data_IF_580288507281
#
_entry.id   IF_580288507281
#
_cell.length_a   1.000
_cell.length_b   1.000
_cell.length_c   1.000
_cell.angle_alpha   90.00
_cell.angle_beta   90.00
_cell.angle_gamma   90.00
#
_symmetry.space_group_name_H-M   'P 1'
#
loop_
_entity.id
_entity.type
_entity.pdbx_description
1 polymer ?
#
# COMPACT_ATOMS: atom_id res chain seq x y z
N UNK A 1 -2.13 20.76 8.89
CA UNK A 1 -2.61 21.15 7.75
C UNK A 1 -2.10 20.28 6.78
N UNK A 2 -2.59 19.03 6.20
CA UNK A 2 -1.95 18.07 5.21
C UNK A 2 -1.40 19.28 3.79
N UNK A 3 -0.44 18.99 3.90
CA UNK A 3 0.48 19.74 2.86
C UNK A 3 0.71 18.59 1.89
N UNK A 4 1.20 20.09 0.85
CA UNK A 4 1.60 18.90 -0.96
C UNK A 4 3.14 18.28 -0.63
N UNK A 5 3.74 18.32 0.65
CA UNK A 5 4.95 16.93 0.65
C UNK A 5 4.16 15.92 1.58
N UNK A 6 3.21 16.01 2.37
CA UNK A 6 2.37 14.73 2.64
C UNK A 6 1.83 14.21 1.73
N UNK A 7 0.96 14.64 0.99
CA UNK A 7 0.42 14.11 -0.25
C UNK A 7 1.59 13.43 -0.81
N UNK A 8 2.32 13.68 -1.32
CA UNK A 8 3.91 12.67 -2.26
C UNK A 8 4.29 12.09 -1.60
N UNK A 9 4.54 12.38 -0.23
CA UNK A 9 5.08 10.83 0.45
C UNK A 9 3.77 9.37 0.76
N UNK A 10 3.14 10.06 1.48
CA UNK A 10 1.89 9.04 1.02
C UNK A 10 1.93 8.46 -0.60
N UNK A 11 1.97 9.06 -1.38
CA UNK A 11 1.55 8.64 -2.62
C UNK A 11 2.94 7.81 -2.91
N UNK A 12 4.42 7.83 -2.61
CA UNK A 12 5.25 6.98 -2.95
C UNK A 12 5.48 5.79 -1.99
N UNK A 13 4.95 5.96 -0.59
CA UNK A 13 5.39 4.57 0.10
C UNK A 13 3.84 4.12 -0.17
N UNK A 14 2.65 3.79 -0.54
CA UNK A 14 1.98 3.70 -1.61
C UNK A 14 2.39 2.34 -2.35
N UNK A 15 2.73 3.44 -3.29
CA UNK A 15 3.74 2.93 -4.49
C UNK A 15 4.54 1.99 -4.47
N UNK A 16 5.30 2.29 -3.37
CA UNK A 16 6.50 1.18 -2.86
C UNK A 16 5.93 -0.02 -2.62
N UNK A 17 5.16 0.27 -1.67
CA UNK A 17 4.44 -1.11 -0.91
C UNK A 17 3.98 -1.90 -2.17
N UNK A 18 3.02 -1.29 -3.14
CA UNK A 18 2.00 -2.05 -4.11
C UNK A 18 3.58 -2.75 -5.03
N UNK A 19 4.41 -2.26 -5.43
CA UNK A 19 5.83 -2.34 -6.54
C UNK A 19 6.21 -3.55 -5.62
N UNK A 20 6.46 -3.77 -4.52
CA UNK A 20 7.01 -4.38 -3.93
C UNK A 20 6.44 -5.70 -3.55
N UNK A 21 5.56 -5.42 -3.00
CA UNK A 21 4.14 -6.84 -2.84
C UNK A 21 4.06 -7.48 -4.25
N UNK A 22 3.86 -7.06 -5.03
CA UNK A 22 3.54 -7.25 -6.61
C UNK A 22 4.60 -7.99 -7.37
N UNK A 23 5.47 -9.14 -6.70
CA UNK A 23 6.66 -9.84 -7.52
C UNK A 23 6.54 -11.34 -7.08
N UNK A 24 6.14 -11.83 -7.94
CA UNK A 24 5.71 -13.44 -7.69
C UNK A 24 6.73 -14.45 -8.05
N UNK A 25 8.00 -14.08 -8.64
CA UNK A 25 9.32 -14.00 -9.06
C UNK A 25 10.30 -14.46 -8.11
N UNK A 26 10.03 -13.40 -6.73
CA UNK A 26 11.26 -13.90 -5.77
C UNK A 26 10.72 -14.93 -4.80
N UNK A 27 12.03 -14.98 -4.30
CA UNK A 27 11.53 -16.48 -2.71
C UNK A 27 11.20 -15.62 -1.97
N UNK A 28 10.62 -16.60 -0.79
CA UNK A 28 9.61 -15.83 0.14
C UNK A 28 10.19 -15.06 1.09
N UNK A 29 11.74 -15.74 1.51
CA UNK A 29 12.61 -15.05 2.35
C UNK A 29 13.33 -13.58 1.40
N UNK A 30 13.42 -13.55 0.18
CA UNK A 30 13.61 -12.00 -0.42
C UNK A 30 12.31 -11.21 -0.41
N UNK A 31 11.48 -11.69 -0.87
CA UNK A 31 9.74 -11.06 -1.05
C UNK A 31 9.84 -10.57 0.06
N UNK A 32 10.01 -10.99 1.34
CA UNK A 32 9.41 -10.71 2.81
C UNK A 32 10.24 -9.86 3.20
N UNK A 33 11.45 -10.42 3.06
CA UNK A 33 12.86 -9.03 3.83
C UNK A 33 12.50 -7.35 3.16
N UNK A 34 12.13 -7.29 1.80
CA UNK A 34 11.78 -6.22 0.94
C UNK A 34 10.20 -5.87 1.71
N UNK A 35 9.36 -6.48 1.85
CA UNK A 35 7.74 -6.14 2.29
C UNK A 35 7.67 -5.70 4.18
N UNK A 36 8.33 -6.57 4.52
CA UNK A 36 8.00 -6.46 6.10
C UNK A 36 8.56 -5.12 6.44
N UNK A 37 9.28 -3.91 5.62
CA UNK A 37 9.48 -2.64 6.40
C UNK A 37 8.38 -1.74 6.43
N UNK A 38 7.84 -2.05 5.06
CA UNK A 38 7.00 -1.18 4.31
C UNK A 38 5.71 -1.28 5.49
N UNK A 39 5.33 -2.51 6.07
CA UNK A 39 4.42 -3.36 6.96
C UNK A 39 4.05 -2.34 8.41
N UNK A 40 3.04 -2.28 8.61
CA UNK A 40 2.64 -2.21 10.27
C UNK A 40 2.34 -3.36 11.31
N UNK A 41 2.69 -3.35 11.81
CA UNK A 41 2.60 -4.16 13.10
C UNK A 41 1.41 -5.62 12.46
N UNK A 42 0.52 -5.09 12.01
CA UNK A 42 -0.93 -5.67 11.97
C UNK A 42 -0.82 -6.10 10.52
N UNK A 43 -0.57 -5.42 9.57
CA UNK A 43 -0.10 -5.73 7.92
C UNK A 43 0.95 -6.92 8.13
N UNK A 44 1.80 -7.00 8.57
CA UNK A 44 3.15 -7.65 9.20
C UNK A 44 2.23 -9.42 9.64
N UNK A 45 1.52 -8.91 9.90
CA UNK A 45 0.27 -10.38 10.40
C UNK A 45 -0.67 -11.22 9.48
N UNK A 46 -0.95 -9.90 8.52
CA UNK A 46 -1.54 -10.44 7.49
C UNK A 46 -0.93 -10.97 5.91
N UNK A 47 0.44 -10.49 5.95
CA UNK A 47 0.95 -11.05 5.10
C UNK A 47 1.89 -12.11 4.54
N UNK A 48 2.39 -12.11 6.73
CA UNK A 48 3.31 -12.66 6.84
C UNK A 48 3.56 -14.33 6.29
N UNK A 49 2.04 -14.67 5.84
CA UNK A 49 2.16 -16.31 5.35
C UNK A 49 2.03 -16.24 3.88
N UNK A 50 1.92 -14.80 3.18
CA UNK A 50 1.47 -15.08 1.76
C UNK A 50 2.70 -15.73 0.97
N UNK A 51 2.20 -16.67 0.36
CA UNK A 51 3.21 -17.13 -0.59
C UNK A 51 2.98 -16.06 -2.14
N UNK A 52 4.59 -15.80 -2.16
CA UNK A 52 4.94 -14.89 -3.33
C UNK A 52 4.22 -14.96 -5.03
N UNK A 53 4.54 -16.52 -5.15
CA UNK A 53 3.75 -17.49 -6.35
C UNK A 53 2.39 -16.90 -6.46
N UNK A 54 1.63 -16.32 -5.71
CA UNK A 54 0.06 -16.90 -5.68
C UNK A 54 -0.38 -14.87 -5.76
N UNK A 55 0.40 -14.18 -5.58
CA UNK A 55 0.35 -12.83 -5.73
C UNK A 55 0.41 -12.35 -7.01
N UNK A 56 0.00 -11.47 -7.57
CA UNK A 56 0.02 -11.33 -9.51
C UNK A 56 1.31 -10.20 -9.81
N UNK A 57 1.28 -10.14 -10.50
CA UNK A 57 2.38 -9.39 -10.81
C UNK A 57 1.80 -7.99 -12.05
N UNK A 58 1.71 -7.18 -11.02
CA UNK A 58 1.03 -5.96 -11.35
C UNK A 58 2.16 -4.69 -11.70
N UNK A 59 1.42 -4.00 -12.71
CA UNK A 59 1.82 -2.72 -13.25
C UNK A 59 0.80 -1.70 -12.86
N UNK A 60 1.47 -0.50 -12.66
CA UNK A 60 1.06 0.97 -12.09
C UNK A 60 0.50 1.70 -13.07
N UNK A 61 -0.37 1.85 -13.96
CA UNK A 61 -0.83 2.34 -15.28
C UNK A 61 -1.37 3.54 -15.23
N UNK A 62 -1.47 4.34 -13.91
CA UNK A 62 -1.96 5.81 -13.82
C UNK A 62 -1.85 5.85 -12.76
N UNK A 63 -1.75 7.46 -12.24
CA UNK A 63 -1.36 8.35 -10.87
C UNK A 63 -2.26 7.46 -9.60
N UNK A 64 -2.17 7.53 -8.58
CA UNK A 64 -2.64 7.14 -7.05
C UNK A 64 -3.63 8.18 -7.38
N UNK A 65 -4.75 7.98 -6.95
CA UNK A 65 -6.38 9.15 -5.98
C UNK A 65 -6.46 8.67 -4.59
N UNK A 66 -6.39 9.94 -3.99
CA UNK A 66 -5.90 10.07 -2.57
C UNK A 66 -7.92 10.27 -1.95
N UNK A 67 -8.03 9.60 -1.00
CA UNK A 67 -9.02 8.95 -0.14
C UNK A 67 -8.68 9.60 1.29
N UNK A 68 -8.76 10.64 1.67
CA UNK A 68 -8.85 11.09 3.26
C UNK A 68 -10.11 11.77 3.96
N UNK A 69 -10.58 11.21 4.96
CA UNK A 69 -11.59 11.31 5.91
C UNK A 69 -11.00 12.95 6.85
N UNK A 70 -10.53 13.82 6.29
CA UNK A 70 -9.82 15.04 7.24
C UNK A 70 -8.76 14.40 8.39
N UNK A 71 -8.94 13.08 8.63
CA UNK A 71 -7.37 12.78 9.56
C UNK A 71 -6.13 12.58 8.56
N UNK A 72 -5.33 13.65 9.24
CA UNK A 72 -4.00 13.41 8.41
C UNK A 72 -3.16 12.60 8.95
N UNK A 73 -3.12 11.18 9.41
CA UNK A 73 -2.78 10.48 10.10
C UNK A 73 -3.15 9.28 9.04
N UNK A 74 -4.14 9.23 8.48
CA UNK A 74 -4.62 8.07 7.56
C UNK A 74 -4.80 8.47 6.18
N UNK A 75 -4.76 7.88 5.05
CA UNK A 75 -5.11 7.96 3.80
C UNK A 75 -5.10 6.76 2.95
N UNK A 76 -5.94 6.70 2.21
CA UNK A 76 -6.20 5.16 1.03
C UNK A 76 -5.95 5.88 -0.48
N UNK A 77 -4.66 5.39 -0.62
CA UNK A 77 -3.88 5.34 -1.84
C UNK A 77 -4.68 4.74 -3.15
N UNK A 78 -5.64 4.52 -4.23
CA UNK A 78 -5.48 4.29 -4.98
C UNK A 78 -4.87 3.89 -6.23
N UNK A 79 -4.33 2.78 -7.15
CA UNK A 79 -4.08 2.86 -8.47
C UNK A 79 -4.67 2.21 -9.15
N UNK A 80 -4.97 2.68 -10.63
CA UNK A 80 -5.07 1.63 -11.41
C UNK A 80 -3.91 0.44 -11.82
N UNK A 81 -3.88 -0.56 -11.86
CA UNK A 81 -3.17 -1.59 -12.51
C UNK A 81 -4.04 -2.34 -13.47
N UNK A 82 -2.52 -3.08 -14.26
CA UNK A 82 -3.24 -4.35 -15.07
C UNK A 82 -4.23 -5.43 -14.81
N UNK A 83 -4.41 -5.56 -13.37
CA UNK A 83 -5.18 -6.68 -12.94
C UNK A 83 -6.32 -5.87 -11.86
N UNK A 84 -6.86 -4.24 -12.37
CA UNK A 84 -7.92 -3.92 -11.87
C UNK A 84 -7.28 -2.63 -10.94
N UNK A 85 -8.45 -1.86 -9.93
CA UNK A 85 -8.38 -1.07 -9.33
C UNK A 85 -7.48 -1.82 -7.57
N UNK A 86 -5.77 -1.14 -7.36
CA UNK A 86 -5.67 -1.61 -6.11
C UNK A 86 -5.66 -0.57 -4.84
N UNK A 87 -6.48 -0.29 -3.68
CA UNK A 87 -5.75 0.35 -2.79
C UNK A 87 -4.70 0.08 -1.86
N UNK A 88 -4.22 0.89 -0.86
CA UNK A 88 -3.18 0.88 -0.11
C UNK A 88 -3.95 1.88 0.97
N UNK A 89 -4.24 1.20 2.65
CA UNK A 89 -4.36 1.76 3.53
C UNK A 89 -3.12 2.25 3.81
N UNK A 90 -3.04 3.51 4.48
CA UNK A 90 -1.44 4.07 4.99
C UNK A 90 -1.92 4.45 6.19
N UNK A 91 -0.72 4.57 7.63
CA UNK A 91 -0.93 5.57 8.31
C UNK A 91 0.06 5.61 8.97
N UNK A 92 0.47 7.21 9.94
CA UNK A 92 1.55 7.64 10.31
C UNK A 92 1.31 7.85 11.76
N UNK A 93 2.25 7.99 12.75
CA UNK A 93 2.11 8.68 14.40
C UNK A 93 2.07 10.01 14.42
N UNK A 94 2.94 10.40 13.62
CA UNK A 94 3.68 12.28 13.76
C UNK A 94 3.38 12.91 12.36
N UNK A 95 3.62 14.04 12.40
CA UNK A 95 3.44 14.90 11.46
C UNK A 95 4.97 16.30 11.03
N UNK A 96 5.57 16.07 10.44
CA UNK A 96 6.21 15.33 9.85
C UNK A 96 6.29 13.78 10.23
N UNK A 97 5.81 12.51 9.42
CA UNK A 97 6.60 11.48 9.94
C UNK A 97 6.30 10.18 8.87
N UNK A 98 6.39 8.82 9.05
CA UNK A 98 6.74 7.87 8.16
C UNK A 98 5.73 7.39 7.79
N UNK A 99 4.87 7.57 6.53
CA UNK A 99 3.89 6.26 5.88
C UNK A 99 4.24 5.11 5.90
N UNK A 100 3.51 4.29 6.47
CA UNK A 100 2.99 2.69 6.83
C UNK A 100 2.30 2.29 6.38
N UNK A 101 2.10 1.31 5.72
CA UNK A 101 0.95 0.39 5.50
C UNK A 101 0.52 -0.83 6.00
N UNK A 102 -1.06 -0.55 6.49
CA UNK A 102 -2.04 -1.51 7.21
C UNK A 102 -2.48 -2.33 5.95
N UNK A 103 -2.89 -1.97 4.85
CA UNK A 103 -3.90 -2.97 4.11
C UNK A 103 -3.78 -3.00 2.91
N UNK A 104 -3.46 -3.66 1.70
CA UNK A 104 -3.77 -3.47 0.72
C UNK A 104 -5.52 -4.01 0.41
N UNK A 105 -6.19 -3.02 -0.30
CA UNK A 105 -7.88 -3.32 -0.99
C UNK A 105 -7.59 -3.52 -2.28
N UNK A 106 -8.23 -4.96 -2.49
CA UNK A 106 -8.13 -5.84 -4.30
C UNK A 106 -9.33 -4.87 -4.77
N UNK A 107 -8.86 -5.25 -6.08
CA UNK A 107 -10.22 -5.11 -6.66
C UNK A 107 -11.42 -5.47 -6.90
N UNK A 108 -12.45 -4.82 -6.25
CA UNK A 108 -13.98 -5.43 -6.03
C UNK A 108 -13.98 -5.10 -4.32
N UNK A 109 -13.24 -4.83 -3.54
CA UNK A 109 -13.33 -4.95 -1.87
C UNK A 109 -13.54 -3.26 -1.26
N UNK A 110 -14.24 -2.82 -2.32
CA UNK A 110 -14.52 -1.16 -2.35
C UNK A 110 -15.81 -1.24 -1.45
N UNK A 111 -16.15 -1.84 -0.40
CA UNK A 111 -17.17 -1.88 0.74
C UNK A 111 -16.41 -0.94 2.06
N UNK A 112 -15.08 -1.34 1.64
CA UNK A 112 -14.12 -0.50 2.79
C UNK A 112 -14.02 0.99 2.34
N UNK A 113 -14.20 1.50 1.20
CA UNK A 113 -14.23 2.98 0.96
C UNK A 113 -15.21 4.23 0.83
N UNK A 114 -16.25 3.69 1.92
CA UNK A 114 -17.68 4.76 2.26
C UNK A 114 -17.37 4.79 4.02
#
# INVERSE_FOLDING_TARGET
>A
MWDQQSHTAAQEAAKTLLATWSRPTLAYEQWWAELEPLLSPEGQQKYAYTDPANVPALEITGPGVESNNDNPHVVTITFPTTAGDFGVDLSRTSIPGHWIAENIIFPGDYSRLQ
#
